data_IF_162708465389
#
_entry.id   IF_162708465389
#
_cell.length_a   1.000
_cell.length_b   1.000
_cell.length_c   1.000
_cell.angle_alpha   90.00
_cell.angle_beta   90.00
_cell.angle_gamma   90.00
#
_symmetry.space_group_name_H-M   'P 1'
#
loop_
_entity.id
_entity.type
_entity.pdbx_description
1 polymer ?
#
# COMPACT_ATOMS: atom_id res chain seq x y z
N UNK A 1 -8.70 -0.59 -10.48
CA UNK A 1 -9.69 0.36 -10.58
C UNK A 1 -10.41 0.21 -9.20
N UNK A 2 -11.32 -0.73 -8.82
CA UNK A 2 -12.10 -0.91 -7.61
C UNK A 2 -11.90 -0.14 -6.61
N UNK A 3 -10.48 -0.56 -6.04
CA UNK A 3 -9.46 0.23 -5.21
C UNK A 3 -10.05 1.78 -4.73
N UNK A 4 -10.23 2.09 -5.80
CA UNK A 4 -10.79 3.66 -6.13
C UNK A 4 -11.72 4.00 -5.34
N UNK A 5 -12.97 3.22 -6.31
CA UNK A 5 -14.03 2.93 -5.93
C UNK A 5 -14.34 2.95 -4.30
N UNK A 6 -14.05 2.25 -3.80
CA UNK A 6 -14.04 1.84 -2.39
C UNK A 6 -13.29 2.76 -1.16
N UNK A 7 -12.40 3.76 -1.79
CA UNK A 7 -12.00 4.26 -0.73
C UNK A 7 -12.82 5.96 -1.18
N UNK A 8 -13.49 6.09 -2.41
CA UNK A 8 -14.52 7.09 -2.65
C UNK A 8 -15.59 6.42 -1.77
N UNK A 9 -16.32 5.40 -1.67
CA UNK A 9 -17.63 4.85 -0.53
C UNK A 9 -16.81 5.15 0.25
N UNK A 10 -16.04 5.15 0.92
CA UNK A 10 -15.43 5.97 2.16
C UNK A 10 -15.74 7.03 2.58
N UNK A 11 -16.13 7.93 2.28
CA UNK A 11 -15.76 9.96 1.72
C UNK A 11 -14.31 10.36 1.13
N UNK A 12 -13.22 9.53 1.07
CA UNK A 12 -12.22 10.45 0.65
C UNK A 12 -12.39 10.70 -0.68
N UNK A 13 -11.40 11.43 -0.88
CA UNK A 13 -10.86 11.30 -2.51
C UNK A 13 -10.02 11.07 -3.43
N UNK A 14 -9.85 9.69 -4.35
CA UNK A 14 -8.39 9.14 -4.41
C UNK A 14 -7.63 10.17 -4.84
N UNK A 15 -6.15 10.57 -4.92
CA UNK A 15 -5.17 11.57 -5.36
C UNK A 15 -4.79 10.88 -6.88
N UNK A 16 -4.88 9.68 -7.03
CA UNK A 16 -3.78 9.11 -8.24
C UNK A 16 -4.77 7.75 -8.10
N UNK A 17 -4.20 6.60 -9.05
CA UNK A 17 -4.20 5.77 -9.58
C UNK A 17 -2.92 5.28 -10.21
N UNK A 18 -2.50 4.51 -9.33
CA UNK A 18 -0.97 3.69 -9.73
C UNK A 18 -1.11 1.52 -10.04
N UNK A 19 -0.91 1.51 -11.32
CA UNK A 19 -1.01 -0.41 -11.65
C UNK A 19 0.45 -0.26 -11.64
N UNK A 20 0.64 -1.41 -10.66
CA UNK A 20 2.08 -1.87 -10.51
C UNK A 20 2.08 -3.16 -11.33
N UNK A 21 1.19 -3.93 -12.10
CA UNK A 21 0.92 -4.78 -13.06
C UNK A 21 1.41 -6.22 -11.98
N UNK A 22 1.72 -7.26 -12.69
CA UNK A 22 1.96 -8.27 -12.35
C UNK A 22 3.12 -8.56 -11.73
N UNK A 23 4.43 -7.38 -11.80
CA UNK A 23 6.15 -7.54 -11.26
C UNK A 23 6.04 -6.26 -10.16
N UNK A 24 6.15 -7.16 -9.00
CA UNK A 24 5.97 -6.04 -8.08
C UNK A 24 7.51 -6.33 -7.17
N UNK A 25 8.26 -6.00 -8.26
CA UNK A 25 9.80 -5.84 -7.92
C UNK A 25 10.18 -4.61 -6.60
N UNK A 26 11.15 -4.91 -6.29
CA UNK A 26 11.44 -3.73 -5.00
C UNK A 26 11.83 -2.46 -6.17
N UNK A 27 12.34 -2.57 -7.01
CA UNK A 27 12.55 -1.58 -8.02
C UNK A 27 11.11 -0.89 -8.57
N UNK A 28 10.45 -1.69 -8.86
CA UNK A 28 9.02 -0.84 -9.65
C UNK A 28 8.27 -0.33 -8.03
N UNK A 29 8.18 -0.88 -7.18
CA UNK A 29 7.63 -0.51 -5.93
C UNK A 29 8.35 0.78 -5.37
N UNK A 30 9.60 0.74 -5.48
CA UNK A 30 10.33 2.58 -4.86
C UNK A 30 10.06 3.53 -5.84
N UNK A 31 10.25 2.99 -7.03
CA UNK A 31 9.49 4.40 -8.28
C UNK A 31 8.21 4.47 -7.80
N UNK A 32 7.20 3.15 -7.96
CA UNK A 32 6.01 4.00 -7.38
C UNK A 32 5.10 4.71 -6.49
N UNK A 33 6.09 4.50 -5.18
CA UNK A 33 5.85 4.98 -4.06
C UNK A 33 6.66 6.22 -3.85
N UNK A 34 7.70 6.41 -4.77
CA UNK A 34 8.24 8.16 -5.20
C UNK A 34 7.87 8.87 -5.55
N UNK A 35 6.71 8.65 -7.11
CA UNK A 35 5.86 9.26 -7.94
C UNK A 35 4.49 9.84 -6.78
N UNK A 36 3.79 8.99 -6.08
CA UNK A 36 2.67 9.10 -5.53
C UNK A 36 3.23 10.05 -3.81
N UNK A 37 4.63 9.68 -3.19
CA UNK A 37 4.91 10.53 -2.26
C UNK A 37 5.33 11.94 -2.69
N UNK A 38 5.62 12.18 -4.10
CA UNK A 38 5.82 13.23 -4.24
C UNK A 38 4.85 14.29 -4.88
N UNK A 39 3.71 13.88 -4.76
CA UNK A 39 2.62 14.82 -4.62
C UNK A 39 2.32 15.40 -3.45
N UNK A 40 1.77 16.26 -3.35
CA UNK A 40 1.45 17.50 -2.15
C UNK A 40 -0.04 17.25 -2.12
N UNK A 41 -0.76 16.42 -2.93
CA UNK A 41 -2.09 16.00 -2.87
C UNK A 41 -2.56 14.86 -2.00
N UNK A 42 -1.72 14.46 -1.83
CA UNK A 42 -1.59 12.97 -1.17
C UNK A 42 -1.11 12.88 0.33
N UNK A 43 -2.08 12.13 1.08
CA UNK A 43 -2.25 12.40 2.20
C UNK A 43 -2.31 11.00 2.81
N UNK A 44 -2.64 9.87 2.70
CA UNK A 44 -2.24 8.92 2.68
C UNK A 44 -1.70 7.56 1.46
N UNK A 45 -0.89 6.57 1.66
CA UNK A 45 -0.95 5.94 0.55
C UNK A 45 -1.96 4.65 0.64
N UNK A 46 -2.73 4.29 0.40
CA UNK A 46 -3.24 2.73 -0.10
C UNK A 46 -3.09 1.37 -0.77
N UNK A 47 -1.70 0.74 -0.43
CA UNK A 47 -1.46 -0.43 -1.23
C UNK A 47 -2.19 -1.65 -1.08
N UNK A 48 -2.84 -2.13 -2.10
CA UNK A 48 -4.06 -3.16 -2.26
C UNK A 48 -3.25 -4.06 -3.28
N UNK A 49 -2.95 -5.50 -2.67
CA UNK A 49 -2.50 -6.62 -3.50
C UNK A 49 -3.42 -7.62 -3.02
N UNK A 50 -3.74 -8.55 -3.89
CA UNK A 50 -4.42 -9.64 -4.49
C UNK A 50 -2.93 -10.83 -5.41
N UNK A 51 -2.62 -11.33 -4.56
CA UNK A 51 -1.21 -12.25 -4.88
C UNK A 51 -2.36 -13.35 -5.83
N UNK A 52 -1.53 -13.22 -6.53
CA UNK A 52 -2.47 -14.45 -7.67
C UNK A 52 -0.64 -15.31 -8.07
N UNK A 53 -0.36 -14.85 -9.66
CA UNK A 53 0.67 -15.17 -10.05
C UNK A 53 2.06 -14.38 -8.92
N UNK A 54 1.98 -13.18 -9.00
CA UNK A 54 2.77 -12.74 -7.76
C UNK A 54 2.63 -12.88 -6.54
N UNK A 55 3.45 -13.36 -5.86
CA UNK A 55 3.08 -13.93 -4.67
C UNK A 55 3.60 -12.70 -3.02
N UNK A 56 2.47 -12.51 -2.22
CA UNK A 56 2.46 -11.77 -1.17
C UNK A 56 3.48 -11.43 -0.57
N UNK A 57 4.26 -12.55 -0.12
CA UNK A 57 5.99 -12.36 0.48
C UNK A 57 6.36 -11.66 -0.60
N UNK A 58 7.17 -11.91 -1.95
CA UNK A 58 7.30 -11.13 -2.89
C UNK A 58 7.70 -9.69 -2.91
N UNK A 59 6.12 -9.31 -2.56
CA UNK A 59 5.45 -7.80 -2.95
C UNK A 59 5.74 -7.38 -1.98
N UNK A 60 5.65 -8.15 -0.14
CA UNK A 60 6.06 -7.43 0.76
C UNK A 60 7.65 -6.89 0.98
N UNK A 61 8.33 -8.01 0.71
CA UNK A 61 9.77 -8.14 0.16
C UNK A 61 10.17 -6.95 -0.73
N UNK A 62 9.37 -6.72 -1.71
CA UNK A 62 9.65 -5.37 -2.33
C UNK A 62 9.19 -4.04 -1.65
N UNK A 63 8.69 -4.07 -0.98
CA UNK A 63 7.65 -3.11 -0.46
C UNK A 63 9.37 -2.66 0.65
N UNK A 64 9.52 -3.35 1.63
CA UNK A 64 10.18 -3.52 2.64
C UNK A 64 11.59 -3.03 2.15
N UNK A 65 12.49 -3.32 0.99
CA UNK A 65 13.44 -2.70 0.15
C UNK A 65 13.36 -1.70 -0.33
N UNK A 66 12.22 -1.00 -0.87
CA UNK A 66 11.73 -0.02 -1.47
C UNK A 66 12.01 1.39 0.11
N UNK A 67 11.50 0.97 1.26
CA UNK A 67 11.53 1.59 2.55
C UNK A 67 12.78 1.97 2.36
N UNK A 68 14.05 1.31 2.38
CA UNK A 68 14.96 1.52 2.37
C UNK A 68 16.24 2.72 1.57
N UNK A 69 15.08 2.67 0.34
CA UNK A 69 15.41 3.97 -0.33
C UNK A 69 14.69 4.85 -0.82
N UNK A 70 13.39 5.25 -0.01
CA UNK A 70 12.24 6.15 -0.36
C UNK A 70 12.03 6.25 1.32
N UNK A 71 12.09 7.59 1.82
CA UNK A 71 11.72 7.89 2.95
C UNK A 71 9.98 8.54 2.55
N UNK A 72 9.15 7.72 3.46
CA UNK A 72 7.85 7.58 3.78
C UNK A 72 7.61 8.87 4.65
N UNK A 73 6.78 9.86 3.70
CA UNK A 73 6.00 11.07 4.46
C UNK A 73 5.03 10.98 4.74
N UNK A 74 4.36 10.17 4.95
CA UNK A 74 2.42 9.87 4.56
C UNK A 74 2.13 8.58 4.93
N UNK A 75 1.43 8.24 5.62
CA UNK A 75 1.00 6.75 6.19
C UNK A 75 0.60 6.48 4.70
N UNK A 76 1.22 4.85 5.29
CA UNK A 76 1.01 4.01 3.81
C UNK A 76 -0.02 2.63 4.75
N UNK A 77 -0.79 2.67 4.10
CA UNK A 77 -2.42 0.83 4.41
C UNK A 77 -1.59 0.09 3.85
N UNK A 78 -1.69 -0.90 4.05
CA UNK A 78 -1.34 -1.99 3.40
C UNK A 78 -2.27 -3.11 3.41
N UNK A 79 -2.82 -3.80 2.33
CA UNK A 79 -3.86 -5.20 2.37
C UNK A 79 -3.10 -6.11 1.68
N UNK A 80 -2.59 -6.85 1.88
CA UNK A 80 -2.21 -8.23 1.41
C UNK A 80 -2.92 -9.33 1.60
N UNK A 81 -3.48 -9.98 0.19
CA UNK A 81 -3.81 -11.24 0.16
C UNK A 81 -4.06 -12.11 -0.71
N UNK A 82 -4.39 -12.91 -0.86
CA UNK A 82 -4.17 -14.46 -1.96
C UNK A 82 -3.09 -15.50 -1.61
N UNK A 83 -2.07 -15.37 -2.37
CA UNK A 83 -1.03 -16.40 -2.24
C UNK A 83 0.16 -15.99 -1.48
N UNK A 84 0.83 -16.72 -0.56
CA UNK A 84 1.21 -16.68 0.62
C UNK A 84 1.36 -15.41 1.26
N UNK A 85 0.26 -14.76 1.37
CA UNK A 85 -0.62 -13.23 2.21
C UNK A 85 -0.14 -13.59 3.37
N UNK A 86 -0.17 -15.02 4.34
CA UNK A 86 0.09 -14.80 6.00
C UNK A 86 1.73 -14.33 5.82
N UNK A 87 3.03 -15.20 5.08
CA UNK A 87 4.16 -14.48 4.84
C UNK A 87 4.53 -12.91 4.57
N UNK A 88 3.69 -12.35 3.61
CA UNK A 88 3.92 -11.47 3.43
C UNK A 88 3.22 -10.36 4.38
N UNK A 89 2.27 -10.47 5.36
CA UNK A 89 2.38 -9.50 6.28
C UNK A 89 3.10 -10.06 7.75
N UNK A 90 3.78 -11.47 7.34
CA UNK A 90 4.62 -11.61 8.53
C UNK A 90 6.28 -10.65 8.21
N UNK A 91 6.46 -10.52 6.88
CA UNK A 91 7.76 -9.81 6.64
C UNK A 91 7.60 -8.35 7.01
N UNK A 92 5.94 -7.54 6.74
CA UNK A 92 5.96 -6.32 7.04
C UNK A 92 5.41 -6.12 8.65
N UNK A 93 5.00 -6.52 9.66
CA UNK A 93 5.43 -7.22 11.02
C UNK A 93 6.92 -6.93 11.56
N UNK A 94 7.21 -8.11 10.73
CA UNK A 94 9.32 -7.86 11.12
C UNK A 94 9.80 -6.35 10.68
N UNK A 95 9.28 -5.99 10.06
CA UNK A 95 10.14 -4.97 9.28
C UNK A 95 9.68 -3.60 10.38
N UNK A 96 8.31 -3.65 11.05
CA UNK A 96 8.44 -3.32 12.36
C UNK A 96 7.58 -1.69 11.69
N UNK A 97 7.72 -0.49 10.54
CA UNK A 97 7.91 0.72 10.35
C UNK A 97 6.65 1.41 10.63
N UNK A 98 7.39 2.67 11.65
CA UNK A 98 5.91 3.04 12.22
C UNK A 98 4.72 4.01 11.50
N UNK A 99 4.82 4.50 10.15
CA UNK A 99 4.54 4.74 9.26
C UNK A 99 3.57 3.71 8.17
N UNK A 100 3.73 2.13 8.28
CA UNK A 100 3.36 1.44 7.95
C UNK A 100 1.77 0.38 8.18
N UNK A 101 0.63 0.27 8.36
CA UNK A 101 -0.28 0.01 8.88
C UNK A 101 -0.67 -1.34 8.04
N UNK A 102 -0.75 -2.83 8.65
CA UNK A 102 -1.52 -3.43 7.84
C UNK A 102 -2.92 -3.84 8.03
N UNK A 103 -3.54 -4.03 7.06
CA UNK A 103 -5.10 -4.27 7.33
C UNK A 103 -5.82 -5.27 6.45
N UNK A 104 -6.62 -6.19 6.60
CA UNK A 104 -6.90 -7.69 5.84
C UNK A 104 -7.56 -7.67 5.33
N UNK A 105 -8.60 -6.73 5.42
CA UNK A 105 -9.63 -6.80 4.31
C UNK A 105 -9.96 -5.46 3.60
N UNK A 106 -10.68 -5.41 2.63
CA UNK A 106 -10.64 -4.06 1.91
C UNK A 106 -11.13 -3.01 2.10
N UNK A 107 -12.16 -3.21 2.39
CA UNK A 107 -13.24 -2.35 2.97
C UNK A 107 -12.30 -1.45 4.01
N UNK A 108 -11.95 -2.91 5.12
CA UNK A 108 -11.04 -1.76 6.45
C UNK A 108 -9.67 -0.88 6.16
N UNK A 109 -9.27 -1.47 5.41
CA UNK A 109 -7.89 -0.76 4.61
C UNK A 109 -8.45 0.18 3.95
N UNK A 110 -9.30 0.41 3.03
CA UNK A 110 -10.02 1.57 2.26
C UNK A 110 -10.19 2.68 3.62
N UNK A 111 -11.26 1.98 4.38
CA UNK A 111 -11.71 3.03 5.16
C UNK A 111 -10.65 4.03 6.09
N UNK A 112 -9.14 2.42 6.72
CA UNK A 112 -8.56 3.54 7.17
C UNK A 112 -7.72 4.42 6.71
N UNK A 113 -7.30 4.21 5.27
CA UNK A 113 -6.27 5.28 4.44
C UNK A 113 -7.63 6.44 4.43
N UNK A 114 -9.13 5.88 4.08
CA UNK A 114 -9.92 7.61 4.28
C UNK A 114 -9.58 8.45 5.33
N UNK A 115 -9.74 7.62 6.37
CA UNK A 115 -9.28 8.27 8.24
C UNK A 115 -8.40 9.67 8.53
N UNK A 116 -7.22 8.36 7.77
CA UNK A 116 -5.91 9.00 7.56
C UNK A 116 -5.85 10.37 6.47
N UNK A 117 -6.34 10.11 5.29
CA UNK A 117 -6.59 11.49 4.46
C UNK A 117 -7.36 12.40 5.24
N UNK A 118 -8.40 12.54 6.10
CA UNK A 118 -9.32 13.31 6.12
C UNK A 118 -8.87 13.67 7.69
N UNK A 119 -8.36 13.46 9.18
CA UNK A 119 -7.89 13.95 9.59
C UNK A 119 -6.58 14.70 9.52
N UNK A 120 -5.98 15.05 8.83
CA UNK A 120 -4.31 15.67 8.49
C UNK A 120 -4.58 16.70 8.06
#
# INVERSE_FOLDING_TARGET
MSTLDVVAGCGARPANFLDIGGGASARIMADGLSVILSDPAVKSVFVNVFGGITACDAVADGIVQALDTVRLTKPLVVRLDGNNAPRGRAILDEHAHPLVQQVTTMDGAARRAAELATTA
#
